data_IF_278579618014
#
_entry.id   IF_278579618014
#
_cell.length_a   1.000
_cell.length_b   1.000
_cell.length_c   1.000
_cell.angle_alpha   90.00
_cell.angle_beta   90.00
_cell.angle_gamma   90.00
#
_symmetry.space_group_name_H-M   'P 1'
#
loop_
_entity.id
_entity.type
_entity.pdbx_description
1 polymer ?
#
# COMPACT_ATOMS: atom_id res chain seq x y z
N UNK A 1 -17.67 9.78 -17.15
CA UNK A 1 -18.67 9.55 -16.32
C UNK A 1 -17.60 10.68 -15.32
N UNK A 2 -18.34 11.36 -14.52
CA UNK A 2 -17.99 12.34 -13.68
C UNK A 2 -17.59 11.46 -12.28
N UNK A 3 -16.44 10.66 -11.65
CA UNK A 3 -15.92 10.50 -10.85
C UNK A 3 -16.54 11.29 -9.49
N UNK A 4 -17.76 10.85 -8.83
CA UNK A 4 -18.45 10.89 -7.92
C UNK A 4 -17.55 10.47 -6.75
N UNK A 5 -15.97 10.82 -6.64
CA UNK A 5 -15.35 10.25 -5.31
C UNK A 5 -15.27 11.43 -4.04
N UNK A 6 -16.00 10.41 -3.01
CA UNK A 6 -15.45 11.31 -1.75
C UNK A 6 -13.64 10.48 -1.44
N UNK A 7 -12.59 11.94 -1.87
CA UNK A 7 -11.04 10.89 -1.70
C UNK A 7 -11.70 10.73 0.37
N UNK A 8 -10.53 9.39 -0.04
CA UNK A 8 -9.73 8.98 1.58
C UNK A 8 -8.86 10.04 1.84
N UNK A 9 -8.56 10.48 3.05
CA UNK A 9 -7.55 11.07 4.00
C UNK A 9 -6.98 10.00 4.64
N UNK A 10 -5.49 9.62 4.85
CA UNK A 10 -5.29 9.20 5.64
C UNK A 10 -3.78 9.28 6.39
N UNK A 11 -3.03 8.47 7.07
CA UNK A 11 -1.55 8.54 7.39
C UNK A 11 -0.78 7.34 6.76
N UNK A 12 0.26 7.67 6.13
CA UNK A 12 1.33 7.23 5.18
C UNK A 12 1.88 6.15 6.59
N UNK A 13 2.39 4.93 6.15
CA UNK A 13 3.38 3.95 6.83
C UNK A 13 4.22 3.35 6.24
N UNK A 14 5.56 3.04 6.49
CA UNK A 14 6.17 2.41 5.43
C UNK A 14 6.43 0.93 5.83
N UNK A 15 5.35 0.24 4.95
CA UNK A 15 5.64 -1.22 5.20
C UNK A 15 6.97 -2.32 5.40
N UNK A 16 6.95 -3.22 6.06
CA UNK A 16 7.56 -3.99 6.76
C UNK A 16 6.97 -5.17 6.65
N UNK A 17 7.52 -6.34 5.58
CA UNK A 17 8.83 -6.04 5.19
C UNK A 17 8.11 -5.08 4.02
N UNK A 18 9.10 -4.00 3.13
CA UNK A 18 9.03 -3.24 2.69
C UNK A 18 8.40 -3.29 1.40
N UNK A 19 8.51 -4.81 0.57
CA UNK A 19 7.86 -5.20 -0.76
C UNK A 19 6.63 -5.67 -0.13
N UNK A 20 5.93 -6.10 0.58
CA UNK A 20 4.62 -6.47 1.37
C UNK A 20 4.64 -7.96 0.07
N UNK A 21 5.75 -8.73 0.11
CA UNK A 21 5.41 -10.12 -0.47
C UNK A 21 5.20 -10.96 0.38
N UNK A 22 5.47 -10.84 1.70
CA UNK A 22 4.85 -11.79 2.82
C UNK A 22 3.88 -11.20 3.49
N UNK A 23 3.23 -11.66 4.72
CA UNK A 23 2.58 -10.96 5.57
C UNK A 23 3.00 -9.70 6.39
N UNK A 24 2.89 -8.55 6.64
CA UNK A 24 3.41 -7.36 7.13
C UNK A 24 3.47 -7.90 8.76
N UNK A 25 4.55 -7.37 9.67
CA UNK A 25 4.99 -7.40 10.64
C UNK A 25 3.75 -6.73 11.70
N UNK A 26 3.69 -5.97 11.15
CA UNK A 26 2.99 -4.69 12.32
C UNK A 26 1.24 -4.97 11.65
N UNK A 27 0.82 -4.84 12.78
CA UNK A 27 -0.70 -4.87 12.65
C UNK A 27 -0.95 -3.01 13.19
N UNK A 28 -1.72 -2.71 11.74
CA UNK A 28 -1.74 -0.97 12.22
C UNK A 28 -3.06 -0.83 12.40
N UNK A 29 -2.81 -0.21 14.13
CA UNK A 29 -4.35 0.04 14.51
C UNK A 29 -4.26 1.78 13.72
N UNK A 30 -5.08 2.01 13.72
CA UNK A 30 -5.83 3.26 13.44
C UNK A 30 -5.94 4.19 14.69
N UNK A 31 -4.65 4.20 15.04
CA UNK A 31 -3.99 5.49 15.65
C UNK A 31 -5.08 6.88 15.92
N UNK A 32 -5.86 8.03 15.97
CA UNK A 32 -5.90 8.86 16.01
C UNK A 32 -7.19 8.86 14.58
N UNK A 33 -7.60 7.90 14.37
CA UNK A 33 -8.98 7.37 13.24
C UNK A 33 -8.74 7.98 11.86
N UNK A 34 -7.60 8.02 11.45
CA UNK A 34 -6.89 8.03 10.24
C UNK A 34 -6.69 6.83 9.13
N UNK A 35 -6.93 6.69 8.29
CA UNK A 35 -7.20 5.01 7.74
C UNK A 35 -5.99 5.33 7.38
N UNK A 36 -5.02 3.67 7.62
CA UNK A 36 -3.67 3.36 7.52
C UNK A 36 -3.69 3.50 6.50
N UNK A 37 -2.94 3.52 5.60
CA UNK A 37 -2.32 3.86 4.22
C UNK A 37 -0.84 3.11 4.06
N UNK A 38 -0.90 1.79 3.45
CA UNK A 38 0.76 1.03 3.40
C UNK A 38 1.44 1.72 2.25
N UNK A 39 2.49 2.26 1.95
CA UNK A 39 3.70 2.59 0.97
C UNK A 39 4.76 1.28 1.27
N UNK A 40 4.65 0.80 0.09
CA UNK A 40 5.19 -0.30 -0.62
C UNK A 40 5.88 0.01 -1.89
N UNK A 41 6.93 -0.80 -1.81
CA UNK A 41 8.08 -0.99 -2.57
C UNK A 41 7.65 -1.97 -3.98
N UNK A 42 7.88 -1.37 -5.40
CA UNK A 42 7.74 -2.43 -6.41
C UNK A 42 8.73 -3.65 -6.66
N UNK A 43 8.20 -4.97 -6.88
CA UNK A 43 9.02 -5.36 -7.15
C UNK A 43 9.02 -6.80 -6.18
N UNK A 44 9.44 -8.32 -6.55
CA UNK A 44 9.87 -9.19 -5.88
C UNK A 44 8.35 -10.37 -5.61
N UNK A 45 7.03 -9.67 -5.87
CA UNK A 45 5.98 -10.46 -6.00
C UNK A 45 4.82 -9.22 -6.82
N UNK A 46 4.00 -9.64 -6.99
CA UNK A 46 2.53 -8.99 -7.63
C UNK A 46 1.90 -8.01 -6.96
N UNK A 47 1.41 -7.09 -7.67
CA UNK A 47 0.25 -6.22 -6.73
C UNK A 47 -0.70 -6.71 -6.12
N UNK A 48 -1.13 -7.92 -6.68
CA UNK A 48 -2.16 -8.54 -5.92
C UNK A 48 -1.75 -9.12 -4.96
N UNK A 49 -0.05 -9.73 -4.48
CA UNK A 49 -0.09 -9.87 -3.63
C UNK A 49 0.45 -9.07 -2.55
N UNK A 50 0.85 -7.88 -2.76
CA UNK A 50 1.30 -6.33 -1.99
C UNK A 50 -0.15 -6.06 -1.31
N UNK A 51 -0.87 -5.85 -2.54
CA UNK A 51 -2.46 -5.68 -1.54
C UNK A 51 -3.23 -6.70 -0.45
N UNK A 52 -3.44 -7.68 -0.89
CA UNK A 52 -3.56 -8.45 -0.17
C UNK A 52 -3.14 -8.67 1.38
N UNK A 53 -1.79 -8.63 1.17
CA UNK A 53 -0.89 -8.41 2.76
C UNK A 53 -1.06 -7.50 3.15
N UNK A 54 -1.21 -6.24 2.64
CA UNK A 54 -1.30 -4.86 3.27
C UNK A 54 -2.81 -4.74 4.00
N UNK A 55 -3.76 -5.51 3.15
CA UNK A 55 -5.27 -5.42 3.71
C UNK A 55 -5.15 -6.89 4.83
N UNK A 56 -4.90 -7.54 5.09
CA UNK A 56 -4.79 -8.60 6.18
C UNK A 56 -3.86 -8.49 7.31
N UNK A 57 -3.12 -7.08 6.78
CA UNK A 57 -2.35 -6.72 7.90
C UNK A 57 -3.01 -5.20 8.87
N UNK A 58 -4.13 -4.87 7.93
CA UNK A 58 -5.38 -3.88 9.04
C UNK A 58 -5.28 -2.59 7.31
N UNK A 59 -4.58 -2.59 6.46
CA UNK A 59 -4.59 -1.29 5.77
C UNK A 59 -5.73 -0.72 5.14
N UNK A 60 -6.43 0.16 5.06
CA UNK A 60 -7.38 0.60 4.64
C UNK A 60 -6.99 0.99 2.46
N UNK A 61 -5.95 1.09 2.57
CA UNK A 61 -5.15 1.37 1.08
C UNK A 61 -3.33 0.86 1.23
N UNK A 62 -2.88 1.19 -0.02
CA UNK A 62 -1.81 0.69 -0.23
C UNK A 62 -1.41 1.50 -1.67
N UNK A 63 -0.04 2.14 -1.19
CA UNK A 63 0.59 2.92 -2.45
C UNK A 63 1.65 2.27 -3.06
N UNK A 64 1.89 1.64 -4.36
CA UNK A 64 3.38 0.86 -4.80
C UNK A 64 3.98 2.05 -5.45
N UNK A 65 5.37 2.31 -4.76
CA UNK A 65 6.22 2.99 -5.16
C UNK A 65 7.24 2.58 -6.42
N UNK A 66 7.80 2.97 -7.20
CA UNK A 66 8.94 2.49 -8.89
C UNK A 66 9.88 3.80 -7.64
N UNK A 67 11.36 2.94 -8.04
CA UNK A 67 12.20 3.24 -7.21
C UNK A 67 13.40 3.21 -8.45
N UNK A 68 12.78 2.55 -9.36
CA UNK A 68 14.04 2.71 -10.63
C UNK A 68 13.78 3.48 -11.64
N UNK A 69 14.56 3.69 -12.20
CA UNK A 69 14.79 5.35 -13.53
C UNK A 69 14.78 4.07 -14.89
N UNK A 70 13.77 3.59 -14.87
CA UNK A 70 13.30 2.67 -16.08
C UNK A 70 11.77 2.79 -16.70
N UNK A 71 11.72 3.13 -17.89
CA UNK A 71 10.69 4.28 -18.19
C UNK A 71 9.37 3.82 -18.35
N UNK A 72 9.10 2.53 -17.97
CA UNK A 72 7.92 1.84 -17.91
C UNK A 72 7.41 1.46 -16.60
N UNK A 73 6.30 1.82 -16.15
CA UNK A 73 5.77 2.08 -14.58
C UNK A 73 4.51 0.62 -14.73
N UNK A 74 4.21 0.77 -15.92
CA UNK A 74 2.79 -0.41 -15.91
C UNK A 74 2.75 -1.29 -17.29
N UNK A 75 2.99 -2.71 -17.29
CA UNK A 75 2.48 -3.46 -18.58
C UNK A 75 1.23 -3.94 -18.68
#
# INVERSE_FOLDING_TARGET
PAVVGSGDCGMLYIAEPLNACIPLKDNVSAEGGRSPIALIIRGGCTFEDKVRNAQDAGFKAAIVYDDEDSGALVS
#
